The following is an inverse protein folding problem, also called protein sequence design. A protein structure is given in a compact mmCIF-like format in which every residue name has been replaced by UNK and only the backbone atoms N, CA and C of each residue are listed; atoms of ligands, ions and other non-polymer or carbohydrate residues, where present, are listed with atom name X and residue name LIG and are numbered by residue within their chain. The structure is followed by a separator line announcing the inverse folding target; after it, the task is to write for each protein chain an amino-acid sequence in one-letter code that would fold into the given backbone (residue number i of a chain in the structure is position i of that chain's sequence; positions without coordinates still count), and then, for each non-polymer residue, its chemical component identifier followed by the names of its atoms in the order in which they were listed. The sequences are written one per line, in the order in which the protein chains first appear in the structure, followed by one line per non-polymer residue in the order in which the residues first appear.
data_IF_445835692952
#
_entry.id   IF_445835692952
#
_cell.length_a   1.000
_cell.length_b   1.000
_cell.length_c   1.000
_cell.angle_alpha   90.00
_cell.angle_beta   90.00
_cell.angle_gamma   90.00
#
_symmetry.space_group_name_H-M   'P 1'
#
loop_
_entity.id
_entity.type
_entity.pdbx_description
1 polymer ?
#
# COMPACT_ATOMS: atom_id res chain seq x y z
N UNK A 1 -18.16 -32.97 55.12
CA UNK A 1 -17.92 -31.69 54.95
C UNK A 1 -17.04 -31.14 53.98
N UNK A 2 -16.63 -31.58 52.83
CA UNK A 2 -15.99 -31.36 52.21
C UNK A 2 -16.41 -30.72 50.41
N UNK A 3 -18.03 -30.87 50.68
CA UNK A 3 -18.23 -30.68 49.66
C UNK A 3 -18.87 -29.07 48.70
N UNK A 4 -18.45 -27.98 49.70
CA UNK A 4 -18.91 -27.02 49.21
C UNK A 4 -17.66 -26.28 49.16
N UNK A 5 -16.29 -26.21 49.49
CA UNK A 5 -15.15 -25.63 48.73
C UNK A 5 -14.70 -25.39 47.65
N UNK A 6 -14.91 -26.56 46.82
CA UNK A 6 -14.84 -27.02 44.99
C UNK A 6 -15.89 -26.27 44.67
N UNK A 7 -17.06 -25.85 44.90
CA UNK A 7 -18.14 -25.22 43.54
C UNK A 7 -17.67 -23.69 44.26
N UNK A 8 -17.32 -23.31 45.36
CA UNK A 8 -16.44 -21.47 45.27
C UNK A 8 -15.44 -21.35 44.33
N UNK A 9 -14.58 -22.09 44.21
CA UNK A 9 -13.24 -21.87 43.41
C UNK A 9 -13.68 -21.91 41.85
N UNK A 10 -14.66 -22.79 41.36
CA UNK A 10 -14.56 -23.37 40.07
C UNK A 10 -15.66 -21.75 39.57
N UNK A 11 -16.36 -21.32 40.31
CA UNK A 11 -17.72 -19.80 40.17
C UNK A 11 -16.16 -18.78 40.02
N UNK A 12 -15.40 -19.10 40.75
CA UNK A 12 -14.22 -17.51 40.51
C UNK A 12 -13.19 -17.50 39.45
N UNK A 13 -13.09 -18.94 39.16
CA UNK A 13 -12.41 -18.62 37.37
C UNK A 13 -12.84 -18.79 36.02
N UNK A 14 -14.18 -19.09 36.23
CA UNK A 14 -14.38 -19.38 34.97
C UNK A 14 -14.77 -17.20 34.56
N UNK A 15 -15.32 -16.31 35.40
CA UNK A 15 -15.55 -15.24 35.25
C UNK A 15 -13.88 -14.69 34.94
N UNK A 16 -13.01 -14.77 35.15
CA UNK A 16 -11.78 -14.12 35.10
C UNK A 16 -11.09 -14.95 33.98
N UNK A 17 -11.30 -15.83 33.47
CA UNK A 17 -10.70 -16.64 31.99
C UNK A 17 -11.91 -15.81 31.07
N UNK A 18 -13.13 -15.84 31.24
CA UNK A 18 -13.92 -14.79 30.56
C UNK A 18 -13.22 -13.39 30.03
N UNK A 19 -12.93 -12.95 31.24
CA UNK A 19 -12.03 -11.65 30.74
C UNK A 19 -10.62 -11.56 29.96
N UNK A 20 -10.08 -12.74 30.32
CA UNK A 20 -8.67 -12.68 29.76
C UNK A 20 -8.85 -12.85 28.31
N UNK A 21 -10.02 -13.32 27.60
CA UNK A 21 -10.38 -13.75 26.48
C UNK A 21 -10.71 -12.24 25.68
N UNK A 22 -11.32 -12.00 26.69
CA UNK A 22 -12.34 -10.52 25.98
C UNK A 22 -10.90 -9.06 25.71
N UNK A 23 -9.47 -9.46 26.12
CA UNK A 23 -8.70 -8.36 26.18
C UNK A 23 -7.75 -8.32 25.05
N UNK A 24 -8.00 -10.01 24.66
CA UNK A 24 -6.48 -10.40 23.31
C UNK A 24 -7.67 -10.07 21.63
N UNK A 25 -8.20 -9.04 22.21
CA UNK A 25 -8.77 -8.68 20.35
C UNK A 25 -7.48 -7.85 19.92
N UNK A 26 -6.77 -8.89 19.24
CA UNK A 26 -6.00 -8.17 17.99
C UNK A 26 -6.38 -6.69 17.54
N UNK A 27 -5.79 -5.75 17.90
CA UNK A 27 -6.19 -4.19 17.64
C UNK A 27 -5.84 -4.40 16.05
N UNK A 28 -6.80 -4.47 15.14
CA UNK A 28 -6.76 -4.58 13.88
C UNK A 28 -6.71 -2.84 13.07
N UNK A 29 -4.94 -2.44 12.94
CA UNK A 29 -4.99 -1.38 11.97
C UNK A 29 -5.91 -1.05 11.11
N UNK A 30 -7.11 0.13 11.27
CA UNK A 30 -7.82 0.67 10.13
C UNK A 30 -6.83 0.60 8.64
N UNK A 31 -7.35 -0.31 7.92
CA UNK A 31 -6.38 0.01 6.52
C UNK A 31 -6.90 1.40 6.05
N UNK A 32 -6.08 2.68 5.49
CA UNK A 32 -6.81 3.85 5.16
C UNK A 32 -6.61 3.49 3.43
N UNK A 33 -7.97 3.94 2.88
CA UNK A 33 -7.93 3.43 1.39
C UNK A 33 -6.61 4.84 0.70
N UNK A 34 -5.63 4.82 0.01
CA UNK A 34 -4.99 5.78 -0.73
C UNK A 34 -5.78 6.34 -1.81
N UNK A 35 -6.11 4.98 -2.46
CA UNK A 35 -7.46 5.45 -4.16
C UNK A 35 -7.69 4.26 -4.56
N UNK A 36 -8.72 3.95 -4.40
CA UNK A 36 -9.55 3.64 -5.32
C UNK A 36 -9.66 3.32 -6.93
N UNK A 37 -9.44 4.51 -7.11
CA UNK A 37 -9.14 4.92 -8.57
C UNK A 37 -10.85 5.03 -9.51
N UNK A 38 -11.70 5.16 -8.56
CA UNK A 38 -12.92 4.79 -8.97
C UNK A 38 -13.84 7.04 -8.93
N UNK A 39 -12.73 7.80 -8.61
CA UNK A 39 -13.31 9.20 -8.36
C UNK A 39 -12.61 9.78 -9.68
N UNK A 40 -13.57 10.47 -10.31
CA UNK A 40 -12.74 11.79 -11.43
C UNK A 40 -11.92 12.60 -11.01
N UNK A 41 -11.24 12.09 -9.85
CA UNK A 41 -9.90 13.26 -8.99
C UNK A 41 -8.49 12.26 -9.77
N UNK A 42 -8.49 11.94 -10.70
CA UNK A 42 -7.76 11.92 -11.56
C UNK A 42 -5.88 12.94 -11.46
N UNK A 43 -6.24 14.05 -11.54
CA UNK A 43 -5.29 14.97 -10.61
C UNK A 43 -3.94 14.94 -10.24
N UNK A 44 -4.09 13.91 -9.33
CA UNK A 44 -2.99 13.53 -8.32
C UNK A 44 -2.40 13.04 -8.79
N UNK A 45 -2.92 12.30 -9.96
CA UNK A 45 -1.39 11.25 -10.39
C UNK A 45 -0.15 11.48 -11.80
N UNK A 46 0.44 11.99 -11.52
CA UNK A 46 1.29 11.85 -12.80
C UNK A 46 2.13 11.10 -13.32
N UNK A 47 1.78 10.75 -14.92
CA UNK A 47 3.23 10.06 -15.70
C UNK A 47 4.33 10.82 -15.77
N UNK A 48 5.70 10.21 -15.36
CA UNK A 48 6.13 10.12 -15.81
C UNK A 48 7.06 9.13 -16.58
N UNK A 49 8.33 9.45 -17.43
CA UNK A 49 9.28 8.22 -18.33
C UNK A 49 10.45 9.12 -17.79
N UNK A 50 11.74 8.47 -18.44
CA UNK A 50 13.22 8.81 -18.42
C UNK A 50 13.44 9.82 -19.26
N UNK A 51 12.55 10.56 -20.33
CA UNK A 51 12.57 11.39 -20.94
C UNK A 51 12.94 12.86 -20.02
N UNK A 52 12.35 12.49 -18.88
CA UNK A 52 13.17 13.87 -18.15
C UNK A 52 14.71 13.58 -17.69
N UNK A 53 15.13 12.89 -17.92
CA UNK A 53 16.77 13.07 -18.22
C UNK A 53 17.47 12.54 -19.51
N UNK A 54 16.58 12.49 -20.66
CA UNK A 54 17.15 11.95 -22.15
C UNK A 54 16.87 10.87 -22.31
N UNK A 55 16.46 10.20 -21.70
CA UNK A 55 16.01 9.04 -22.07
C UNK A 55 15.09 8.94 -23.11
N UNK A 56 14.54 7.74 -23.32
CA UNK A 56 13.66 7.47 -24.48
C UNK A 56 12.63 6.15 -25.02
N UNK A 57 12.04 6.49 -23.19
CA UNK A 57 10.96 5.48 -23.15
C UNK A 57 9.94 6.31 -23.29
N UNK A 58 8.73 5.38 -23.66
CA UNK A 58 7.26 6.37 -24.28
C UNK A 58 6.49 5.30 -23.81
N UNK A 59 5.24 6.26 -23.19
CA UNK A 59 4.12 5.24 -22.71
C UNK A 59 3.05 6.32 -21.80
N UNK A 60 2.33 5.35 -21.61
CA UNK A 60 0.91 6.44 -20.69
C UNK A 60 0.23 5.43 -19.63
N UNK A 61 -0.65 6.79 -19.21
CA UNK A 61 -1.44 6.42 -17.95
C UNK A 61 -2.75 6.99 -18.51
N UNK A 62 -3.28 5.23 -17.74
CA UNK A 62 -5.53 5.79 -17.99
C UNK A 62 -5.63 5.68 -17.28
N UNK A 63 -6.75 6.14 -16.42
CA UNK A 63 -8.05 5.88 -15.29
C UNK A 63 -9.15 5.20 -15.82
N UNK A 64 -9.03 3.92 -16.15
CA UNK A 64 -10.46 2.75 -16.33
C UNK A 64 -11.00 2.33 -14.82
N UNK A 65 -12.94 2.40 -15.68
CA UNK A 65 -13.22 1.09 -14.73
C UNK A 65 -13.98 0.34 -15.53
N UNK A 66 -13.57 -0.79 -14.42
CA UNK A 66 -14.15 -2.59 -15.12
C UNK A 66 -15.02 -2.76 -14.34
N UNK A 67 -16.52 -2.59 -14.29
CA UNK A 67 -17.56 -3.28 -13.71
C UNK A 67 -17.29 -2.58 -12.21
N UNK A 68 -17.68 -2.73 -10.94
CA UNK A 68 -17.53 -1.43 -9.68
C UNK A 68 -15.64 -1.12 -9.24
N UNK A 69 -15.11 -1.58 -9.93
CA UNK A 69 -13.39 -1.48 -10.03
C UNK A 69 -12.93 -0.28 -10.87
N UNK A 70 -12.37 0.52 -10.07
CA UNK A 70 -11.72 1.41 -10.35
C UNK A 70 -10.18 1.23 -10.92
N UNK A 71 -9.54 1.42 -12.11
CA UNK A 71 -7.89 1.00 -11.95
C UNK A 71 -6.85 2.10 -12.88
N UNK A 72 -5.83 2.10 -12.25
CA UNK A 72 -5.05 3.34 -13.37
C UNK A 72 -3.91 1.84 -13.98
N UNK A 73 -4.24 2.36 -15.26
CA UNK A 73 -3.82 1.63 -16.81
C UNK A 73 -2.31 2.19 -16.85
N UNK A 74 -1.08 1.44 -16.50
CA UNK A 74 0.33 1.92 -17.27
C UNK A 74 0.98 1.35 -18.25
N UNK A 75 0.85 1.75 -19.06
CA UNK A 75 1.59 0.55 -20.36
C UNK A 75 2.72 1.75 -21.30
N UNK A 76 3.35 1.14 -21.28
CA UNK A 76 4.68 1.85 -22.45
C UNK A 76 5.97 0.77 -22.96
N UNK A 77 6.30 1.44 -23.83
CA UNK A 77 7.78 0.93 -24.23
C UNK A 77 8.90 1.20 -23.46
N UNK A 78 9.74 0.47 -22.66
CA UNK A 78 10.58 0.87 -21.63
C UNK A 78 12.26 0.41 -22.50
N UNK A 79 12.64 1.14 -22.52
CA UNK A 79 14.21 1.38 -23.23
C UNK A 79 15.52 1.74 -22.59
N UNK A 80 16.42 1.07 -21.96
CA UNK A 80 17.57 1.40 -21.81
C UNK A 80 18.60 2.41 -22.42
N UNK A 81 18.24 2.65 -23.43
CA UNK A 81 19.04 3.74 -24.18
C UNK A 81 19.01 4.90 -23.82
N UNK A 82 20.04 5.76 -24.05
CA UNK A 82 20.38 7.07 -23.44
C UNK A 82 20.29 7.38 -21.61
N UNK A 83 21.06 6.18 -20.76
CA UNK A 83 21.05 5.63 -19.55
C UNK A 83 19.36 5.86 -19.35
N UNK A 84 18.10 5.96 -19.80
CA UNK A 84 17.16 5.07 -19.36
C UNK A 84 16.91 4.27 -18.97
N UNK A 85 15.52 3.74 -19.23
CA UNK A 85 15.14 2.85 -18.44
C UNK A 85 13.83 2.32 -17.38
N UNK A 86 12.72 3.68 -17.53
CA UNK A 86 11.45 3.51 -16.69
C UNK A 86 10.64 4.31 -17.34
N UNK A 87 9.30 4.11 -16.85
CA UNK A 87 7.68 5.12 -16.82
C UNK A 87 7.51 4.63 -15.13
N UNK A 88 6.60 5.36 -15.12
CA UNK A 88 5.75 5.19 -14.07
C UNK A 88 4.83 6.43 -13.42
N UNK A 89 4.10 5.46 -12.04
CA UNK A 89 3.01 6.86 -12.37
C UNK A 89 3.36 6.95 -10.78
N UNK A 90 3.38 8.56 -10.63
CA UNK A 90 3.12 9.33 -9.07
C UNK A 90 2.11 10.20 -8.46
N UNK A 91 1.94 10.29 -7.86
CA UNK A 91 1.81 10.70 -6.40
C UNK A 91 1.88 10.59 -5.46
N UNK A 92 1.34 11.96 -4.65
CA UNK A 92 1.25 12.54 -3.34
C UNK A 92 0.59 12.04 -2.32
N UNK A 93 1.48 11.70 -1.35
CA UNK A 93 0.75 11.72 0.04
C UNK A 93 0.81 12.37 1.25
N UNK A 94 1.27 13.44 0.63
CA UNK A 94 1.16 14.83 2.12
C UNK A 94 -0.02 14.74 3.30
N UNK A 95 -0.92 14.66 2.14
CA UNK A 95 -2.10 14.31 3.42
C UNK A 95 -2.97 13.57 3.35
N UNK A 96 -2.40 12.10 3.02
CA UNK A 96 -3.26 11.13 3.11
C UNK A 96 -2.39 9.99 4.04
N UNK A 97 -0.94 10.56 4.41
CA UNK A 97 -0.66 9.36 5.53
C UNK A 97 -0.47 9.72 6.64
N UNK A 98 -1.44 9.23 8.22
CA UNK A 98 -1.02 9.77 9.33
C UNK A 98 0.61 8.83 9.79
N UNK A 99 0.91 9.12 11.05
CA UNK A 99 1.70 9.03 11.95
C UNK A 99 2.03 7.12 12.31
N UNK A 100 1.13 6.73 12.00
CA UNK A 100 0.22 5.10 12.62
C UNK A 100 0.68 4.54 11.47
N UNK A 101 0.85 5.10 10.32
CA UNK A 101 1.45 4.03 9.05
C UNK A 101 2.14 2.90 9.27
N UNK A 102 2.12 1.25 8.93
CA UNK A 102 3.11 0.55 9.09
C UNK A 102 3.58 0.18 7.63
N UNK A 103 2.73 0.63 6.95
CA UNK A 103 3.22 -0.46 5.37
C UNK A 103 2.07 0.50 4.37
N UNK A 104 2.21 0.10 3.02
CA UNK A 104 1.56 -0.05 1.96
C UNK A 104 1.15 -0.99 1.50
N UNK A 105 -0.05 -1.02 0.96
CA UNK A 105 -0.80 -2.45 0.33
C UNK A 105 -0.81 -2.07 -1.71
N UNK A 106 -0.45 -2.71 -2.18
CA UNK A 106 -0.93 -2.39 -3.27
C UNK A 106 -2.17 -3.43 -4.30
N UNK A 107 -2.43 -3.24 -4.81
CA UNK A 107 -3.33 -4.75 -5.84
C UNK A 107 -2.87 -4.35 -7.20
N UNK A 108 -2.10 -5.17 -7.68
CA UNK A 108 -1.74 -4.95 -9.14
C UNK A 108 -1.61 -6.19 -9.91
N UNK A 109 -2.43 -5.54 -11.28
CA UNK A 109 -2.05 -6.61 -12.42
C UNK A 109 -1.16 -6.37 -13.12
N UNK A 110 0.20 -7.14 -13.60
CA UNK A 110 0.82 -7.26 -15.13
C UNK A 110 1.17 -8.09 -15.92
N UNK A 111 2.34 -8.03 -16.48
CA UNK A 111 2.83 -9.23 -17.67
C UNK A 111 3.81 -9.87 -16.92
N UNK A 112 3.94 -10.53 -15.90
CA UNK A 112 5.11 -11.18 -15.42
C UNK A 112 6.38 -10.58 -15.41
N UNK A 113 6.12 -9.67 -15.05
CA UNK A 113 7.84 -8.35 -15.20
C UNK A 113 8.06 -8.27 -13.72
N UNK A 114 9.41 -8.00 -13.08
CA UNK A 114 9.13 -7.40 -11.86
C UNK A 114 9.24 -5.55 -12.13
N UNK A 115 8.15 -5.36 -11.13
CA UNK A 115 8.08 -3.74 -10.58
C UNK A 115 8.78 -3.41 -9.49
N UNK A 116 8.81 -1.73 -9.19
CA UNK A 116 9.20 -1.51 -8.00
C UNK A 116 8.31 -0.30 -7.62
N UNK A 117 8.26 -0.60 -6.34
CA UNK A 117 7.72 0.67 -5.42
C UNK A 117 8.59 1.81 -5.15
N UNK A 118 8.77 2.98 -5.13
CA UNK A 118 9.60 4.03 -4.57
C UNK A 118 8.75 5.16 -3.88
N UNK A 119 9.09 5.09 -2.45
CA UNK A 119 8.90 5.45 -1.37
C UNK A 119 10.19 6.91 -1.36
N UNK A 120 9.43 8.24 -1.09
CA UNK A 120 10.34 9.52 -1.10
C UNK A 120 9.39 10.12 0.00
N UNK A 121 10.17 10.34 1.13
CA UNK A 121 9.94 11.50 2.12
C UNK A 121 10.74 12.91 2.10
N UNK A 122 10.36 13.52 3.19
CA UNK A 122 11.07 14.90 3.27
C UNK A 122 12.53 15.11 3.41
N UNK A 123 12.98 13.81 4.16
CA UNK A 123 14.74 13.13 4.27
C UNK A 123 15.14 13.15 3.16
N UNK A 124 14.67 12.51 2.03
CA UNK A 124 15.10 12.09 0.79
C UNK A 124 15.44 13.43 0.05
N UNK A 125 16.75 13.80 -0.11
CA UNK A 125 16.92 15.29 -0.55
C UNK A 125 17.57 15.40 -2.11
N UNK A 126 18.15 14.01 -2.45
CA UNK A 126 18.50 13.45 -4.16
C UNK A 126 17.43 13.30 -4.86
N UNK A 127 17.45 13.50 -6.01
CA UNK A 127 16.02 12.96 -6.75
C UNK A 127 16.51 11.14 -7.37
N UNK A 128 17.17 11.10 -6.86
CA UNK A 128 17.72 9.67 -7.03
C UNK A 128 17.49 8.41 -5.34
N UNK A 129 17.63 9.41 -4.25
CA UNK A 129 17.12 8.67 -3.00
C UNK A 129 15.77 8.94 -3.04
N UNK A 130 15.47 7.20 -2.57
CA UNK A 130 14.17 7.01 -2.22
C UNK A 130 14.04 5.21 -1.84
N UNK A 131 13.06 4.79 -0.89
CA UNK A 131 13.28 3.54 -0.68
C UNK A 131 12.50 2.63 -1.47
N UNK A 132 12.98 1.61 -1.70
CA UNK A 132 12.55 0.92 -2.63
C UNK A 132 11.84 -0.60 -2.37
N UNK A 133 11.11 -1.27 -2.96
CA UNK A 133 10.21 -2.77 -2.63
C UNK A 133 9.95 -3.13 -4.22
N UNK A 134 10.62 -4.24 -4.32
CA UNK A 134 10.49 -5.54 -5.44
C UNK A 134 9.18 -5.49 -5.41
N UNK A 135 8.62 -5.91 -6.26
CA UNK A 135 7.23 -6.99 -6.49
C UNK A 135 7.05 -7.55 -7.90
N UNK A 136 6.30 -8.59 -7.82
CA UNK A 136 6.35 -9.64 -9.15
C UNK A 136 4.79 -9.52 -9.10
N UNK A 137 4.14 -9.83 -10.47
CA UNK A 137 2.51 -9.67 -10.71
C UNK A 137 2.43 -11.00 -12.20
#
# INVERSE_FOLDING_TARGET
MFHNSVKLFLKSIVPLLMIIIFFSQPLRGKDLMIDDFQSAGNERWEFISDQVMGGVSTGKMLFKNQDLDGYLHLTGNVSTKNQGGFIQARTSLKNVLTNDITGIKIRAKGNATKYYLHLRTNGTILPWHYYQAEFNV
#
